data_IF_170921462007
#
_entry.id   IF_170921462007
#
_cell.length_a   1.000
_cell.length_b   1.000
_cell.length_c   1.000
_cell.angle_alpha   90.00
_cell.angle_beta   90.00
_cell.angle_gamma   90.00
#
_symmetry.space_group_name_H-M   'P 1'
#
loop_
_entity.id
_entity.type
_entity.pdbx_description
1 polymer ?
#
# COMPACT_ATOMS: atom_id res chain seq x y z
N UNK A 1 23.38 9.88 -12.64
CA UNK A 1 22.52 9.67 -12.35
C UNK A 1 22.42 7.89 -12.28
N UNK A 2 23.29 7.44 -13.10
CA UNK A 2 23.86 5.82 -13.03
C UNK A 2 24.00 5.20 -11.47
N UNK A 3 25.26 6.40 -11.00
CA UNK A 3 25.50 6.18 -9.35
C UNK A 3 24.58 6.59 -8.28
N UNK A 4 23.68 7.34 -8.76
CA UNK A 4 22.21 7.78 -7.85
C UNK A 4 21.44 6.39 -7.63
N UNK A 5 21.27 6.18 -9.04
CA UNK A 5 20.27 4.38 -9.40
C UNK A 5 20.63 3.35 -8.70
N UNK A 6 22.52 3.06 -8.83
CA UNK A 6 22.90 1.91 -8.72
C UNK A 6 22.53 2.13 -6.78
N UNK A 7 23.13 3.35 -5.80
CA UNK A 7 22.80 3.29 -4.49
C UNK A 7 21.77 3.32 -4.06
N UNK A 8 20.62 3.33 -4.64
CA UNK A 8 18.69 3.29 -4.42
C UNK A 8 18.70 1.94 -5.02
N UNK A 9 19.44 1.29 -5.49
CA UNK A 9 19.13 -0.54 -6.29
C UNK A 9 19.66 -1.31 -5.22
N UNK A 10 20.85 -1.19 -4.33
CA UNK A 10 21.58 -1.61 -3.47
C UNK A 10 20.98 -1.71 -2.40
N UNK A 11 20.25 -0.45 -1.87
CA UNK A 11 19.98 -0.17 -0.66
C UNK A 11 18.32 -0.78 -0.37
N UNK A 12 17.71 -0.66 -1.94
CA UNK A 12 16.64 -1.73 -1.94
C UNK A 12 16.81 -3.27 -1.49
N UNK A 13 17.70 -3.69 -2.35
CA UNK A 13 18.20 -5.10 -2.09
C UNK A 13 18.35 -5.62 -0.46
N UNK A 14 19.58 -4.36 0.12
CA UNK A 14 19.62 -4.89 1.37
C UNK A 14 18.32 -4.91 2.46
N UNK A 15 17.20 -3.50 2.01
CA UNK A 15 16.29 -3.73 3.06
C UNK A 15 15.61 -4.94 2.74
N UNK A 16 15.22 -5.73 1.12
CA UNK A 16 14.52 -6.80 1.17
C UNK A 16 14.84 -7.93 1.84
N UNK A 17 16.61 -7.82 2.00
CA UNK A 17 17.13 -8.81 2.73
C UNK A 17 17.20 -9.15 4.07
N UNK A 18 16.82 -7.81 4.46
CA UNK A 18 17.08 -7.74 6.11
C UNK A 18 15.46 -7.83 6.66
N UNK A 19 14.09 -7.78 5.73
CA UNK A 19 12.82 -7.76 5.95
C UNK A 19 12.90 -9.31 5.92
N UNK A 20 13.52 -9.84 4.80
CA UNK A 20 13.44 -11.73 4.84
C UNK A 20 14.04 -12.24 5.91
N UNK A 21 14.96 -11.91 6.63
CA UNK A 21 15.26 -12.13 7.58
C UNK A 21 14.83 -12.21 8.59
N UNK A 22 14.40 -11.16 9.26
CA UNK A 22 13.29 -10.66 10.64
C UNK A 22 12.34 -11.35 10.19
N UNK A 23 11.51 -11.38 8.29
CA UNK A 23 9.95 -12.40 8.59
C UNK A 23 10.36 -13.70 9.04
N UNK A 24 11.41 -14.39 8.40
CA UNK A 24 11.89 -15.97 8.47
C UNK A 24 12.39 -16.08 10.56
N UNK A 25 13.18 -15.53 10.74
CA UNK A 25 13.64 -15.63 11.97
C UNK A 25 12.09 -15.51 13.00
N UNK A 26 11.76 -14.05 13.35
CA UNK A 26 10.13 -13.54 13.49
C UNK A 26 9.26 -15.42 13.40
N UNK A 27 9.01 -15.48 12.33
CA UNK A 27 8.35 -16.92 12.36
C UNK A 27 8.96 -17.64 13.44
N UNK A 28 10.26 -17.96 12.55
CA UNK A 28 10.84 -19.17 13.35
C UNK A 28 10.55 -19.20 14.75
N UNK A 29 11.17 -18.22 15.47
CA UNK A 29 10.70 -17.82 16.86
C UNK A 29 9.33 -18.51 17.36
N UNK A 30 8.35 -18.16 17.01
CA UNK A 30 7.12 -18.48 17.48
C UNK A 30 6.85 -19.90 18.57
N UNK A 31 6.14 -19.42 18.95
CA UNK A 31 5.90 -21.29 19.89
C UNK A 31 4.42 -21.46 19.57
N UNK A 32 5.05 -23.19 19.20
CA UNK A 32 4.28 -24.35 18.74
C UNK A 32 5.03 -25.09 17.03
N UNK A 33 4.94 -26.03 17.12
CA UNK A 33 5.34 -27.46 15.93
C UNK A 33 4.92 -27.15 15.08
N UNK A 34 5.04 -26.71 13.84
CA UNK A 34 4.25 -26.69 12.44
C UNK A 34 3.95 -27.99 11.96
N UNK A 35 4.32 -28.98 12.60
CA UNK A 35 3.74 -30.76 12.26
C UNK A 35 2.95 -30.79 12.78
N UNK A 36 2.91 -30.59 14.72
CA UNK A 36 1.93 -30.61 15.33
C UNK A 36 0.15 -29.81 14.64
N UNK A 37 0.68 -28.75 14.62
CA UNK A 37 -0.90 -28.00 13.64
C UNK A 37 -1.40 -28.52 12.39
N UNK A 38 -0.14 -29.40 11.50
CA UNK A 38 -0.96 -30.17 10.63
C UNK A 38 -1.67 -31.25 10.97
N UNK A 39 -0.91 -31.64 11.77
CA UNK A 39 -1.87 -33.23 12.21
C UNK A 39 -2.68 -32.92 12.87
N UNK A 40 -2.88 -31.87 13.55
CA UNK A 40 -3.78 -31.49 14.88
C UNK A 40 -4.54 -32.50 15.90
N UNK A 41 -5.43 -32.85 16.18
CA UNK A 41 -6.03 -34.02 16.91
C UNK A 41 -5.36 -35.17 16.70
N UNK A 42 -5.05 -35.73 15.57
CA UNK A 42 -4.18 -37.14 15.17
C UNK A 42 -2.63 -37.08 15.22
N UNK A 43 -2.33 -36.23 16.17
CA UNK A 43 -0.59 -35.75 15.94
C UNK A 43 -0.28 -37.23 16.84
N UNK A 44 0.27 -38.20 16.46
CA UNK A 44 0.88 -39.28 17.29
C UNK A 44 2.73 -38.25 17.06
N UNK A 45 3.71 -38.56 18.45
CA UNK A 45 5.10 -38.26 17.86
C UNK A 45 5.80 -38.92 17.10
N UNK A 46 4.99 -40.20 16.46
CA UNK A 46 6.15 -40.78 15.22
C UNK A 46 5.73 -39.95 14.12
N UNK A 47 4.32 -39.33 14.06
CA UNK A 47 3.72 -38.97 12.51
C UNK A 47 4.47 -37.21 12.85
N UNK A 48 4.31 -36.57 13.77
CA UNK A 48 5.16 -35.70 14.26
C UNK A 48 6.40 -35.88 13.59
N UNK A 49 7.45 -36.32 13.70
CA UNK A 49 8.48 -36.52 13.93
C UNK A 49 8.74 -36.88 12.34
N UNK A 50 8.51 -37.78 11.56
CA UNK A 50 8.27 -38.26 9.93
C UNK A 50 7.95 -36.86 9.13
N UNK A 51 6.52 -36.00 9.72
CA UNK A 51 6.72 -34.59 9.36
C UNK A 51 7.12 -34.02 9.35
N UNK A 52 8.00 -33.67 10.68
CA UNK A 52 9.03 -32.55 10.64
C UNK A 52 10.39 -33.11 9.45
N UNK A 53 10.49 -34.22 9.52
CA UNK A 53 11.82 -34.53 8.78
C UNK A 53 11.64 -34.23 7.15
N UNK A 54 10.36 -34.50 6.88
CA UNK A 54 9.53 -34.22 5.56
C UNK A 54 9.97 -32.56 5.16
N UNK A 55 9.54 -31.78 6.13
CA UNK A 55 9.41 -30.53 6.19
C UNK A 55 10.59 -29.61 5.76
N UNK A 56 11.91 -30.39 6.65
CA UNK A 56 13.48 -29.99 6.74
C UNK A 56 13.49 -28.98 7.97
N UNK A 57 12.26 -29.25 9.03
CA UNK A 57 12.38 -28.38 10.01
C UNK A 57 13.57 -28.72 11.09
N UNK A 58 14.55 -29.92 10.99
CA UNK A 58 15.79 -30.53 11.86
C UNK A 58 16.75 -29.49 11.19
N UNK A 59 17.19 -29.24 10.01
CA UNK A 59 18.09 -28.38 9.38
C UNK A 59 17.92 -27.25 10.36
N UNK A 60 19.21 -27.23 10.83
CA UNK A 60 19.97 -25.69 11.15
C UNK A 60 18.87 -24.43 10.64
N UNK A 61 18.09 -23.50 11.50
CA UNK A 61 17.45 -22.23 10.90
C UNK A 61 18.55 -21.44 9.44
N UNK A 62 19.60 -21.90 9.92
CA UNK A 62 20.47 -21.08 8.71
C UNK A 62 20.49 -21.24 6.78
N UNK A 63 20.51 -22.64 7.21
CA UNK A 63 20.10 -23.61 6.35
C UNK A 63 18.81 -23.49 5.15
N UNK A 64 18.08 -23.76 6.38
CA UNK A 64 16.41 -23.07 5.86
C UNK A 64 16.15 -21.62 5.46
N UNK A 65 16.67 -21.15 5.92
CA UNK A 65 16.91 -19.63 5.34
C UNK A 65 17.49 -19.24 3.91
N UNK A 66 18.68 -19.90 3.75
CA UNK A 66 19.29 -19.65 2.21
C UNK A 66 18.72 -20.79 1.54
N UNK A 67 18.32 -21.99 1.76
CA UNK A 67 17.18 -22.41 0.84
C UNK A 67 15.95 -21.74 0.30
N UNK A 68 15.24 -21.58 1.64
CA UNK A 68 14.01 -20.64 1.21
C UNK A 68 14.32 -19.49 0.12
N UNK A 69 15.37 -18.70 0.36
CA UNK A 69 15.42 -17.34 0.13
C UNK A 69 16.51 -17.70 -1.30
N UNK A 70 17.06 -19.00 -1.42
CA UNK A 70 17.33 -19.59 -3.27
C UNK A 70 15.88 -19.72 -3.79
N UNK A 71 15.03 -20.41 -3.04
CA UNK A 71 13.89 -20.68 -3.42
C UNK A 71 13.18 -19.40 -4.25
N UNK A 72 12.51 -18.73 -3.18
CA UNK A 72 11.89 -17.32 -3.26
C UNK A 72 12.12 -16.37 -4.58
N UNK A 73 13.79 -16.34 -5.08
CA UNK A 73 14.43 -15.66 -6.22
C UNK A 73 14.43 -16.80 -7.57
N UNK A 74 13.90 -17.89 -7.08
CA UNK A 74 13.47 -18.77 -8.47
C UNK A 74 11.87 -18.36 -8.15
N UNK A 75 11.20 -18.13 -7.83
CA UNK A 75 9.92 -17.84 -7.98
C UNK A 75 9.14 -19.05 -7.04
N UNK A 76 10.07 -19.99 -6.46
CA UNK A 76 9.62 -21.01 -5.83
C UNK A 76 9.38 -20.58 -3.98
N UNK A 77 7.81 -20.15 -3.12
CA UNK A 77 7.63 -20.18 -2.14
C UNK A 77 7.23 -21.60 -1.55
N UNK A 78 7.39 -22.62 -1.88
CA UNK A 78 7.01 -23.43 -1.45
C UNK A 78 5.55 -23.69 -1.44
N UNK A 79 4.61 -24.88 -0.41
CA UNK A 79 3.40 -25.06 -0.64
C UNK A 79 2.86 -24.69 0.73
N UNK A 80 1.37 -24.17 0.48
CA UNK A 80 0.31 -23.74 1.39
C UNK A 80 -0.15 -25.35 1.96
N UNK A 81 0.18 -25.44 3.38
CA UNK A 81 -0.34 -26.29 3.93
C UNK A 81 -1.84 -27.21 4.33
N UNK A 82 -2.26 -25.59 4.66
CA UNK A 82 -3.80 -25.47 5.01
C UNK A 82 -4.43 -25.72 3.65
N UNK A 83 -4.17 -25.00 2.34
CA UNK A 83 -4.63 -24.40 0.90
C UNK A 83 -4.09 -25.74 -0.35
N UNK A 84 -2.82 -26.43 0.42
CA UNK A 84 -2.76 -27.43 -0.26
C UNK A 84 -2.07 -27.07 -1.80
N UNK A 85 -1.85 -25.85 -2.16
CA UNK A 85 -1.73 -25.17 -3.46
C UNK A 85 -0.05 -24.20 -3.06
N UNK A 86 0.41 -24.35 -4.18
CA UNK A 86 1.66 -23.75 -4.59
C UNK A 86 1.55 -22.20 -4.18
N UNK A 87 2.33 -21.66 -2.83
CA UNK A 87 2.21 -20.34 -2.64
C UNK A 87 2.36 -19.35 -3.48
N UNK A 88 3.12 -18.92 -4.38
CA UNK A 88 3.08 -18.30 -5.58
C UNK A 88 1.44 -18.17 -6.64
N UNK A 89 0.98 -19.27 -6.77
CA UNK A 89 -0.02 -19.23 -7.44
C UNK A 89 -1.38 -18.70 -6.83
N UNK A 90 -1.33 -18.88 -5.41
CA UNK A 90 -2.00 -18.58 -4.33
C UNK A 90 -1.97 -16.77 -4.20
N UNK A 91 -0.65 -16.28 -4.16
CA UNK A 91 -0.26 -14.39 -3.98
C UNK A 91 -0.94 -13.90 -5.33
N UNK A 92 -0.89 -14.57 -6.94
CA UNK A 92 -0.97 -14.18 -7.57
C UNK A 92 -2.30 -13.85 -8.24
N UNK A 93 -3.15 -14.87 -7.83
CA UNK A 93 -4.55 -15.12 -7.55
C UNK A 93 -5.23 -12.88 -7.18
N UNK A 94 -4.41 -13.49 -5.67
CA UNK A 94 -4.56 -12.46 -4.58
C UNK A 94 -4.41 -10.66 -5.09
N UNK A 95 -3.00 -10.61 -5.99
CA UNK A 95 -2.59 -9.49 -6.29
C UNK A 95 -3.38 -9.03 -7.41
N UNK A 96 -4.24 -9.52 -8.34
CA UNK A 96 -5.53 -9.38 -8.85
C UNK A 96 -6.60 -8.31 -8.23
N UNK A 97 -6.55 -8.27 -6.86
CA UNK A 97 -7.44 -7.84 -6.03
C UNK A 97 -6.78 -6.68 -5.50
N UNK A 98 -5.85 -6.80 -4.45
CA UNK A 98 -5.63 -5.95 -3.47
C UNK A 98 -4.77 -4.75 -4.81
N UNK A 99 -4.09 -4.88 -5.39
CA UNK A 99 -3.21 -4.16 -6.56
C UNK A 99 -4.60 -2.92 -7.27
N UNK A 100 -5.32 -3.34 -7.78
CA UNK A 100 -6.25 -2.40 -8.22
C UNK A 100 -7.28 -1.98 -7.27
N UNK A 101 -7.43 -2.58 -6.09
CA UNK A 101 -7.93 -2.32 -5.07
C UNK A 101 -7.39 -0.70 -4.44
N UNK A 102 -5.66 -1.04 -4.32
CA UNK A 102 -4.73 0.21 -3.76
C UNK A 102 -4.88 1.44 -4.92
N UNK A 103 -4.52 0.54 -6.14
CA UNK A 103 -4.42 1.87 -7.32
C UNK A 103 -5.80 2.72 -7.40
N UNK A 104 -6.65 2.22 -7.24
CA UNK A 104 -8.66 2.68 -7.09
C UNK A 104 -8.33 4.00 -5.90
N UNK A 105 -8.57 3.55 -5.09
CA UNK A 105 -8.34 4.08 -4.12
C UNK A 105 -7.13 5.80 -3.59
N UNK A 106 -5.81 5.18 -4.21
CA UNK A 106 -5.01 6.20 -5.13
C UNK A 106 -5.77 7.30 -5.91
N UNK A 107 -5.59 6.64 -6.81
CA UNK A 107 -6.55 7.59 -8.21
C UNK A 107 -7.70 8.28 -7.19
N UNK A 108 -8.60 7.88 -6.32
CA UNK A 108 -9.97 8.82 -6.17
C UNK A 108 -9.62 9.71 -5.18
N UNK A 109 -8.05 9.59 -4.66
CA UNK A 109 -7.42 10.49 -3.47
C UNK A 109 -6.32 11.79 -4.07
N UNK A 110 -6.08 11.42 -5.66
CA UNK A 110 -5.45 12.56 -6.20
C UNK A 110 -6.92 13.36 -6.69
N UNK A 111 -7.46 12.84 -7.46
CA UNK A 111 -8.48 13.49 -7.97
C UNK A 111 -9.65 14.33 -6.77
N UNK A 112 -9.96 14.01 -5.36
CA UNK A 112 -10.33 14.61 -4.33
C UNK A 112 -9.64 15.67 -3.83
N UNK A 113 -8.27 15.10 -3.23
CA UNK A 113 -7.60 15.45 -2.48
C UNK A 113 -6.60 16.92 -3.23
N UNK A 114 -6.14 16.35 -4.38
CA UNK A 114 -5.67 17.96 -5.11
C UNK A 114 -6.59 18.76 -5.22
N UNK A 115 -7.69 18.89 -5.97
CA UNK A 115 -8.42 19.79 -6.39
C UNK A 115 -8.96 20.72 -4.70
N UNK A 116 -9.24 20.19 -3.78
CA UNK A 116 -9.33 20.52 -2.52
C UNK A 116 -8.57 21.01 -1.67
N UNK A 117 -7.43 20.57 -2.18
CA UNK A 117 -6.01 21.29 -1.88
C UNK A 117 -5.61 22.70 -2.06
N UNK A 118 -5.79 22.76 -4.11
CA UNK A 118 -5.66 24.29 -4.29
C UNK A 118 -6.80 24.73 -4.37
N UNK A 119 -8.33 24.47 -4.12
CA UNK A 119 -9.34 25.08 -3.28
C UNK A 119 -9.14 26.23 -2.45
N UNK A 120 -8.48 24.99 -1.72
CA UNK A 120 -8.31 25.88 0.01
C UNK A 120 -7.41 26.85 0.31
N UNK A 121 -5.77 26.73 -0.91
CA UNK A 121 -5.29 27.92 -0.75
C UNK A 121 -5.61 28.82 -1.49
N UNK A 122 -5.86 28.54 -2.43
CA UNK A 122 -6.85 30.05 -3.53
C UNK A 122 -7.89 30.52 -2.48
N UNK A 123 -7.89 30.04 -1.62
CA UNK A 123 -9.30 30.98 -0.51
C UNK A 123 -8.56 30.87 0.92
N UNK A 124 -7.33 30.57 0.89
CA UNK A 124 -6.58 31.26 2.28
C UNK A 124 -7.53 32.04 2.98
N UNK A 125 -7.57 31.65 4.44
CA UNK A 125 -8.11 32.98 5.74
C UNK A 125 -9.58 32.92 5.15
N UNK A 126 -10.45 32.15 3.93
CA UNK A 126 -11.52 31.90 4.30
C UNK A 126 -12.60 31.07 4.80
N UNK A 127 -13.83 31.22 4.91
CA UNK A 127 -14.62 29.95 5.66
C UNK A 127 -14.33 29.23 4.44
N UNK A 128 -14.64 28.62 3.76
CA UNK A 128 -14.16 27.59 2.55
C UNK A 128 -12.84 27.13 3.06
N UNK A 129 -11.34 27.60 3.08
CA UNK A 129 -10.39 26.91 3.04
C UNK A 129 -10.77 26.41 4.68
N UNK A 130 -10.93 27.20 5.75
CA UNK A 130 -11.02 26.49 7.23
C UNK A 130 -12.39 24.99 7.12
N UNK A 131 -13.51 24.96 6.02
CA UNK A 131 -14.35 24.28 6.31
C UNK A 131 -13.30 22.80 5.61
N UNK A 132 -12.57 23.09 4.01
CA UNK A 132 -12.03 21.98 3.64
C UNK A 132 -10.76 21.62 4.23
N UNK A 133 -10.31 22.58 5.52
CA UNK A 133 -9.28 21.65 6.39
C UNK A 133 -9.77 20.90 7.46
N UNK A 134 -10.88 21.58 8.05
CA UNK A 134 -11.84 20.61 9.19
C UNK A 134 -11.99 19.39 9.08
N UNK A 135 -13.00 19.33 7.53
CA UNK A 135 -12.92 18.18 6.76
C UNK A 135 -12.14 17.30 6.82
N UNK A 136 -10.79 17.70 6.20
CA UNK A 136 -9.74 16.82 5.94
C UNK A 136 -8.90 16.55 7.12
N UNK A 137 -9.30 16.71 8.25
CA UNK A 137 -9.14 17.00 9.63
C UNK A 137 -9.91 15.60 10.47
N UNK A 138 -11.05 15.90 9.88
CA UNK A 138 -12.16 15.37 10.60
C UNK A 138 -11.95 13.30 9.42
N UNK A 139 -11.60 13.46 8.57
CA UNK A 139 -11.23 12.64 7.72
C UNK A 139 -9.58 11.45 7.57
N UNK A 140 -8.55 12.12 8.43
CA UNK A 140 -7.65 11.63 8.99
C UNK A 140 -7.74 10.76 10.51
N UNK A 141 -9.28 11.51 10.90
CA UNK A 141 -9.03 11.00 12.64
C UNK A 141 -9.90 9.89 12.26
N UNK A 142 -11.08 9.45 11.30
CA UNK A 142 -11.70 8.49 11.18
C UNK A 142 -11.44 7.36 10.56
N UNK A 143 -11.30 6.19 11.53
CA UNK A 143 -10.82 5.07 10.79
C UNK A 143 -11.09 4.69 9.93
N UNK A 144 -10.40 3.92 8.48
CA UNK A 144 -11.02 3.37 7.62
C UNK A 144 -12.09 2.59 7.46
N UNK A 145 -11.16 1.26 8.32
CA UNK A 145 -12.96 0.06 8.31
C UNK A 145 -14.01 0.79 8.72
N UNK A 146 -14.25 1.83 9.61
CA UNK A 146 -15.64 2.31 10.27
C UNK A 146 -16.40 2.74 9.25
N UNK A 147 -15.31 3.77 8.59
CA UNK A 147 -15.57 4.48 7.59
C UNK A 147 -16.62 3.40 6.50
N UNK A 148 -15.84 2.63 5.90
CA UNK A 148 -15.97 1.48 5.11
C UNK A 148 -17.26 0.65 6.05
N UNK A 149 -17.65 0.32 6.92
CA UNK A 149 -18.94 0.03 7.57
C UNK A 149 -20.12 0.81 7.19
N UNK A 150 -19.77 2.02 7.64
CA UNK A 150 -20.69 3.55 7.24
C UNK A 150 -21.14 3.31 5.54
N UNK A 151 -20.09 3.24 4.71
CA UNK A 151 -20.65 3.04 3.65
C UNK A 151 -21.27 1.87 3.05
N UNK A 152 -20.86 1.05 3.44
CA UNK A 152 -21.59 -0.54 3.37
C UNK A 152 -23.69 0.03 3.98
N UNK A 153 -23.28 0.52 5.04
CA UNK A 153 -24.69 0.21 5.82
C UNK A 153 -25.18 1.78 4.60
N UNK A 154 -24.90 2.82 4.18
CA UNK A 154 -26.04 3.58 3.37
C UNK A 154 -25.97 3.03 2.02
N UNK A 155 -25.03 2.92 1.22
CA UNK A 155 -25.17 2.64 -0.04
C UNK A 155 -25.74 0.87 -0.67
N UNK A 156 -24.93 -0.02 0.68
CA UNK A 156 -25.26 -0.78 0.14
C UNK A 156 -26.51 -1.58 0.97
N UNK A 157 -27.10 -1.66 1.93
CA UNK A 157 -28.10 -1.46 2.96
C UNK A 157 -29.37 -1.27 3.01
N UNK A 158 -29.19 0.49 2.67
CA UNK A 158 -29.78 1.33 2.61
C UNK A 158 -30.28 1.51 1.02
N UNK A 159 -29.86 2.16 0.32
CA UNK A 159 -30.12 2.68 -1.07
C UNK A 159 -29.25 1.56 -1.95
N UNK A 160 -29.10 0.32 -1.88
CA UNK A 160 -28.93 -0.92 -2.19
C UNK A 160 -28.20 -0.56 -4.11
N UNK A 161 -27.54 0.61 -3.61
CA UNK A 161 -27.04 1.27 -5.24
C UNK A 161 -25.41 0.00 -5.03
N UNK A 162 -24.50 -0.45 -4.24
CA UNK A 162 -24.02 -1.36 -4.74
C UNK A 162 -23.89 -2.52 -3.78
N UNK A 163 -23.01 -3.48 -4.38
CA UNK A 163 -22.74 -4.36 -3.18
C UNK A 163 -22.33 -4.43 -1.80
N UNK A 164 -22.54 -4.59 -0.87
CA UNK A 164 -22.20 -5.04 0.43
C UNK A 164 -20.68 -5.61 0.96
N UNK A 165 -20.16 -6.02 -0.51
CA UNK A 165 -18.63 -6.81 -0.41
C UNK A 165 -18.53 -8.33 -1.32
N UNK A 166 -17.72 -8.93 -1.07
CA UNK A 166 -17.70 -10.46 -2.08
C UNK A 166 -16.87 -9.67 -3.60
N UNK A 167 -16.37 -10.56 -4.12
CA UNK A 167 -16.05 -9.91 -5.15
C UNK A 167 -16.00 -10.79 -6.20
N UNK A 168 -16.37 -10.60 -7.44
CA UNK A 168 -16.57 -11.14 -8.81
C UNK A 168 -15.21 -11.55 -9.83
N UNK A 169 -14.69 -12.34 -9.83
CA UNK A 169 -13.54 -12.85 -10.80
C UNK A 169 -14.05 -12.00 -12.25
N UNK A 170 -12.47 -10.92 -12.43
CA UNK A 170 -12.61 -10.53 -13.33
C UNK A 170 -12.43 -11.39 -14.65
N UNK A 171 -12.83 -12.30 -14.81
CA UNK A 171 -12.96 -12.64 -16.12
C UNK A 171 -14.15 -13.32 -16.02
N UNK A 172 -14.71 -13.20 -14.73
CA UNK A 172 -16.66 -13.35 -14.89
C UNK A 172 -17.75 -12.62 -15.57
N UNK A 173 -17.59 -11.18 -14.75
CA UNK A 173 -17.63 -9.82 -15.44
C UNK A 173 -16.92 -8.91 -14.24
N UNK A 174 -16.66 -8.22 -15.25
CA UNK A 174 -15.24 -6.94 -14.69
C UNK A 174 -16.28 -6.26 -14.71
N UNK A 175 -17.14 -5.44 -14.85
CA UNK A 175 -18.41 -4.77 -14.35
C UNK A 175 -18.56 -4.56 -13.10
N UNK A 176 -19.12 -5.88 -12.55
CA UNK A 176 -19.40 -6.56 -10.85
C UNK A 176 -18.20 -6.59 -10.56
N UNK A 177 -17.16 -6.94 -10.59
CA UNK A 177 -15.52 -6.57 -10.05
C UNK A 177 -14.88 -5.11 -9.71
N UNK A 178 -15.66 -4.59 -10.92
CA UNK A 178 -15.56 -2.98 -10.88
C UNK A 178 -16.32 -2.14 -9.54
N UNK A 179 -17.72 -2.86 -9.75
CA UNK A 179 -18.60 -2.24 -8.45
C UNK A 179 -18.25 -2.63 -7.71
N UNK A 180 -17.71 -4.04 -7.15
CA UNK A 180 -17.67 -4.17 -5.38
C UNK A 180 -16.03 -4.16 -4.98
N UNK A 181 -15.49 -3.18 -5.82
CA UNK A 181 -13.95 -2.38 -5.11
C UNK A 181 -14.11 -0.88 -4.99
N UNK A 182 -15.71 -0.25 -5.44
CA UNK A 182 -16.61 1.19 -5.18
C UNK A 182 -16.32 1.45 -3.78
N UNK A 183 -16.88 0.83 -2.59
CA UNK A 183 -17.05 1.19 -1.23
C UNK A 183 -15.47 0.48 -0.47
N UNK A 184 -15.10 0.14 -0.69
CA UNK A 184 -13.46 -0.42 -0.38
C UNK A 184 -12.46 0.84 -0.74
N UNK A 185 -12.99 1.21 -2.07
CA UNK A 185 -11.76 2.22 -2.77
C UNK A 185 -12.02 3.63 -2.00
N UNK A 186 -13.41 3.89 -1.94
CA UNK A 186 -13.28 4.43 -0.40
C UNK A 186 -13.28 4.99 0.51
N UNK A 187 -13.22 4.03 1.02
CA UNK A 187 -13.20 3.71 2.05
C UNK A 187 -11.32 4.35 2.38
N UNK A 188 -10.53 3.59 1.95
CA UNK A 188 -8.84 3.63 1.99
C UNK A 188 -8.93 4.99 1.31
N UNK A 189 -9.79 6.08 0.44
CA UNK A 189 -8.77 6.78 -0.18
C UNK A 189 -9.56 8.17 0.52
N UNK A 190 -10.42 8.13 1.70
CA UNK A 190 -10.69 9.15 2.27
C UNK A 190 -9.50 9.77 3.64
N UNK A 191 -8.68 8.90 4.12
CA UNK A 191 -8.02 9.59 5.03
C UNK A 191 -6.32 10.20 3.96
N UNK A 192 -6.54 9.47 3.03
CA UNK A 192 -5.46 9.45 1.81
C UNK A 192 -5.23 10.83 1.26
N UNK A 193 -6.98 11.01 1.00
CA UNK A 193 -7.38 13.03 -0.17
C UNK A 193 -7.43 13.54 0.96
N UNK A 194 -7.32 13.48 2.24
CA UNK A 194 -6.99 14.33 3.57
C UNK A 194 -5.84 15.07 3.94
N UNK A 195 -4.86 14.08 3.66
CA UNK A 195 -3.11 14.40 3.35
C UNK A 195 -3.46 14.90 2.86
N UNK A 196 -3.21 14.60 1.05
CA UNK A 196 -3.23 15.15 0.25
C UNK A 196 -3.71 16.62 -0.14
N UNK A 197 -4.87 17.07 0.82
CA UNK A 197 -5.53 18.04 0.20
C UNK A 197 -4.31 19.36 1.44
N UNK A 198 -4.15 18.87 2.41
CA UNK A 198 -3.65 19.67 3.27
C UNK A 198 -2.11 19.46 2.60
N UNK A 199 -1.61 18.88 2.51
CA UNK A 199 -0.16 18.68 1.86
C UNK A 199 -0.31 19.91 0.63
N UNK A 200 -0.99 19.54 -0.14
CA UNK A 200 -1.35 20.58 -1.70
C UNK A 200 -1.29 22.62 -1.05
N UNK A 201 -2.39 22.48 -0.31
CA UNK A 201 -2.65 23.92 0.45
C UNK A 201 -1.61 24.28 1.15
N UNK A 202 -0.67 23.38 1.81
CA UNK A 202 0.55 23.88 2.90
C UNK A 202 1.43 24.55 1.32
N UNK A 203 1.52 23.27 0.39
CA UNK A 203 3.02 23.52 -0.09
C UNK A 203 2.51 25.26 -1.50
N UNK A 204 1.34 25.39 -1.86
CA UNK A 204 0.73 26.31 -2.70
C UNK A 204 0.51 27.59 -1.79
N UNK A 205 0.22 27.28 -0.46
CA UNK A 205 0.65 28.52 -0.25
C UNK A 205 2.19 29.35 0.57
N UNK A 206 2.76 28.22 0.50
CA UNK A 206 4.45 28.72 0.46
C UNK A 206 4.68 29.16 -0.63
N UNK A 207 4.41 28.37 -1.91
CA UNK A 207 4.88 29.05 -3.20
C UNK A 207 4.07 30.76 -3.55
N UNK A 208 2.98 30.69 -3.27
CA UNK A 208 2.14 31.65 -3.45
C UNK A 208 3.27 33.06 -2.82
N UNK A 209 3.82 33.24 -1.93
CA UNK A 209 4.94 33.62 -1.25
C UNK A 209 6.41 34.04 -2.10
N UNK A 210 6.61 33.24 -3.01
CA UNK A 210 7.86 33.07 -3.74
C UNK A 210 8.09 34.34 -4.70
N UNK A 211 9.31 34.90 -4.92
CA UNK A 211 9.34 36.05 -6.23
C UNK A 211 8.90 35.51 -7.12
N UNK A 212 9.13 34.34 -7.79
CA UNK A 212 8.39 34.35 -9.37
C UNK A 212 6.86 34.30 -9.68
N UNK A 213 5.89 34.20 -8.23
CA UNK A 213 4.56 34.55 -8.25
C UNK A 213 5.05 35.74 -8.66
N UNK A 214 5.47 36.67 -7.36
CA UNK A 214 5.58 38.22 -7.54
C UNK A 214 5.78 38.98 -9.14
N UNK A 215 6.70 38.37 -9.82
CA UNK A 215 7.27 38.84 -11.36
C UNK A 215 6.05 38.43 -11.72
N UNK A 216 5.37 36.88 -11.90
CA UNK A 216 3.87 36.99 -12.74
C UNK A 216 2.93 37.99 -12.58
N UNK A 217 2.92 37.94 -11.24
CA UNK A 217 1.70 39.45 -11.19
C UNK A 217 2.15 40.67 -11.66
N UNK A 218 3.33 41.07 -11.47
CA UNK A 218 4.04 42.11 -11.83
C UNK A 218 3.64 42.08 -13.39
N UNK A 219 4.02 40.90 -13.99
CA UNK A 219 3.34 41.13 -15.89
C UNK A 219 2.20 40.90 -15.83
N UNK A 220 1.07 41.66 -15.19
CA UNK A 220 -0.51 41.60 -15.43
C UNK A 220 -0.95 40.34 -14.95
N UNK A 221 -0.47 39.33 -14.34
CA UNK A 221 -1.78 38.47 -14.03
C UNK A 221 -2.06 38.22 -12.83
N UNK A 222 -3.19 38.03 -12.46
CA UNK A 222 -4.18 38.07 -11.29
C UNK A 222 -3.20 36.80 -10.36
N UNK A 223 -3.54 37.00 -9.32
CA UNK A 223 -3.40 35.83 -8.10
C UNK A 223 -3.51 34.31 -8.45
N UNK A 224 -4.90 34.38 -8.79
CA UNK A 224 -5.17 33.21 -9.20
C UNK A 224 -4.91 32.43 -10.73
N UNK A 225 -4.49 33.45 -12.04
CA UNK A 225 -3.78 33.07 -12.38
C UNK A 225 -2.15 33.13 -12.57
N UNK A 226 -1.43 33.39 -11.90
CA UNK A 226 -0.34 32.97 -11.39
C UNK A 226 -0.08 31.37 -10.59
N UNK A 227 -0.86 31.54 -9.66
CA UNK A 227 -0.95 30.22 -9.13
C UNK A 227 -1.21 28.89 -9.46
N UNK A 228 -2.38 28.95 -10.52
CA UNK A 228 -2.48 27.82 -11.46
C UNK A 228 -1.31 28.04 -12.64
N UNK A 229 -1.23 28.52 -13.07
CA UNK A 229 0.24 28.88 -14.27
C UNK A 229 1.42 28.34 -13.83
N UNK A 230 2.10 28.79 -13.14
CA UNK A 230 3.10 29.05 -12.10
C UNK A 230 3.15 28.08 -10.86
N UNK A 231 2.20 28.06 -9.73
CA UNK A 231 2.29 27.80 -8.49
C UNK A 231 2.00 26.23 -8.47
N UNK A 232 0.94 25.87 -8.84
CA UNK A 232 0.48 24.29 -8.75
C UNK A 232 2.05 23.45 -9.34
N UNK A 233 2.43 23.81 -10.59
CA UNK A 233 3.48 23.16 -10.67
C UNK A 233 4.51 22.91 -9.74
N UNK A 234 4.86 23.92 -8.71
CA UNK A 234 6.19 24.01 -8.04
C UNK A 234 5.55 23.37 -6.57
N UNK A 235 3.99 23.41 -6.68
CA UNK A 235 3.78 22.89 -5.29
C UNK A 235 3.51 21.70 -5.48
N UNK A 236 3.75 20.60 -6.40
CA UNK A 236 3.47 19.09 -7.07
C UNK A 236 4.96 18.73 -6.48
N UNK A 237 6.09 18.96 -6.16
CA UNK A 237 7.19 18.56 -6.14
C UNK A 237 6.91 17.49 -4.37
N UNK A 238 6.38 18.69 -3.46
CA UNK A 238 6.40 17.90 -2.14
C UNK A 238 5.47 16.89 -2.15
N UNK A 239 3.80 17.10 -2.78
CA UNK A 239 3.02 16.05 -3.22
C UNK A 239 3.53 15.07 -3.60
N UNK A 240 4.51 14.50 -4.67
CA UNK A 240 4.84 13.57 -5.74
C UNK A 240 5.50 12.99 -4.39
N UNK A 241 6.71 12.91 -3.25
CA UNK A 241 6.99 12.60 -2.17
C UNK A 241 5.70 11.60 -1.59
N UNK A 242 5.11 12.62 -0.93
CA UNK A 242 3.86 11.91 -0.41
C UNK A 242 2.70 10.84 -0.74
N UNK A 243 3.11 11.21 -2.24
CA UNK A 243 1.86 9.90 -2.68
C UNK A 243 2.90 8.71 -3.09
N UNK A 244 3.95 8.64 -2.98
CA UNK A 244 4.74 7.40 -2.82
C UNK A 244 4.70 7.01 -1.66
N UNK A 245 4.79 7.95 -0.50
CA UNK A 245 4.89 6.92 1.04
C UNK A 245 3.26 6.79 0.75
N UNK A 246 2.13 7.14 1.05
CA UNK A 246 0.96 7.10 0.82
C UNK A 246 0.36 5.91 -0.21
N UNK A 247 0.67 5.27 -0.95
CA UNK A 247 1.02 4.32 -1.71
C UNK A 247 1.04 3.52 -1.11
N UNK A 248 2.16 3.48 -0.55
CA UNK A 248 2.93 2.22 0.32
C UNK A 248 1.83 1.68 1.58
N UNK A 249 1.60 3.40 2.36
CA UNK A 249 0.46 3.12 3.19
C UNK A 249 -1.08 2.30 3.01
N UNK A 250 -1.16 2.66 1.23
CA UNK A 250 -2.59 2.12 0.84
C UNK A 250 -2.21 0.41 0.92
N UNK A 251 -1.23 -0.06 0.60
CA UNK A 251 -1.03 -1.73 0.58
C UNK A 251 -1.18 -2.10 1.66
N UNK A 252 -0.54 -1.45 2.86
CA UNK A 252 -0.56 -2.23 4.06
C UNK A 252 -2.44 -1.44 4.36
N UNK A 253 -2.60 -0.74 4.52
CA UNK A 253 -4.09 -0.71 5.10
C UNK A 253 -5.33 -1.05 4.12
N UNK A 254 -4.92 -2.35 2.69
CA UNK A 254 -5.81 -3.07 2.12
C UNK A 254 -6.32 -4.56 3.16
N UNK A 255 -5.53 -4.83 4.27
CA UNK A 255 -5.26 -5.90 4.66
C UNK A 255 -6.88 -5.47 5.51
N UNK A 256 -6.94 -4.76 6.46
CA UNK A 256 -7.77 -4.45 7.08
C UNK A 256 -9.44 -4.04 6.31
N UNK A 257 -9.13 -3.20 5.16
CA UNK A 257 -10.77 -3.30 4.33
C UNK A 257 -10.88 -4.60 3.74
N UNK A 258 -10.22 -5.37 3.22
CA UNK A 258 -10.28 -6.68 2.72
C UNK A 258 -11.25 -7.49 3.35
N UNK A 259 -10.67 -7.39 5.35
CA UNK A 259 -11.09 -8.40 6.06
C UNK A 259 -12.64 -7.83 5.79
N UNK A 260 -13.05 -6.58 6.26
CA UNK A 260 -14.38 -6.11 6.17
C UNK A 260 -15.00 -5.87 5.36
N UNK A 261 -14.67 -5.84 4.18
CA UNK A 261 -15.37 -6.30 3.04
C UNK A 261 -14.94 -7.69 2.09
N UNK A 262 -14.83 -8.70 3.23
CA UNK A 262 -14.75 -9.90 2.74
C UNK A 262 -14.29 -10.01 1.20
N UNK A 263 -13.51 -8.96 0.57
CA UNK A 263 -12.27 -9.19 -0.80
C UNK A 263 -11.21 -10.51 -0.74
N UNK A 264 -11.42 -11.02 -1.54
CA UNK A 264 -10.21 -12.21 -1.64
C UNK A 264 -8.60 -11.93 -2.02
N UNK A 265 -8.59 -10.66 -1.48
CA UNK A 265 -7.14 -9.76 -1.94
C UNK A 265 -5.56 -10.83 -0.67
N UNK A 266 -4.94 -9.97 -0.91
CA UNK A 266 -3.38 -10.57 -0.33
C UNK A 266 -3.40 -10.58 1.27
N UNK A 267 -4.11 -9.36 1.52
CA UNK A 267 -3.83 -9.27 3.15
C UNK A 267 -5.37 -10.00 3.84
N UNK A 268 -6.22 -10.27 3.44
CA UNK A 268 -6.80 -11.67 3.76
C UNK A 268 -6.29 -12.47 3.48
N UNK A 269 -5.61 -13.06 3.09
CA UNK A 269 -4.55 -13.72 2.83
C UNK A 269 -3.64 -13.68 3.76
N UNK A 270 -3.12 -13.40 3.95
CA UNK A 270 -1.87 -12.95 4.94
C UNK A 270 -2.72 -13.11 6.55
N UNK A 271 -4.06 -12.43 6.62
CA UNK A 271 -4.79 -13.23 7.64
C UNK A 271 -5.12 -14.08 8.00
N UNK A 272 -5.83 -15.03 7.18
CA UNK A 272 -6.48 -16.35 7.14
C UNK A 272 -4.92 -17.27 7.56
N UNK A 273 -3.92 -16.87 6.61
CA UNK A 273 -2.46 -17.65 6.74
C UNK A 273 -2.05 -17.76 8.42
N UNK A 274 -2.09 -16.30 8.76
CA UNK A 274 -1.77 -16.19 10.63
C UNK A 274 -2.68 -17.21 11.17
N UNK A 275 -4.06 -17.09 11.54
CA UNK A 275 -5.04 -17.87 12.00
C UNK A 275 -4.81 -19.26 11.92
N UNK A 276 -4.78 -19.70 10.71
CA UNK A 276 -4.43 -21.26 10.47
C UNK A 276 -3.18 -21.39 10.48
N UNK A 277 -2.00 -20.66 11.20
CA UNK A 277 -0.65 -21.34 11.62
C UNK A 277 -0.29 -21.89 10.36
N UNK A 278 -0.25 -21.20 8.96
CA UNK A 278 0.52 -21.77 7.35
C UNK A 278 1.97 -20.99 7.73
N UNK A 279 2.22 -20.87 8.13
CA UNK A 279 3.90 -20.01 8.44
C UNK A 279 4.24 -19.89 7.06
N UNK A 280 4.51 -20.87 6.34
CA UNK A 280 4.80 -20.72 4.79
C UNK A 280 4.04 -19.67 3.85
N UNK A 281 2.94 -20.15 3.84
CA UNK A 281 2.09 -18.67 2.85
C UNK A 281 2.39 -17.80 3.67
N UNK A 282 2.28 -17.81 5.41
CA UNK A 282 2.22 -15.91 5.19
C UNK A 282 3.55 -15.77 5.51
N UNK A 283 4.70 -16.33 5.29
CA UNK A 283 6.14 -15.78 4.73
C UNK A 283 6.32 -15.50 3.80
N UNK A 284 5.60 -15.98 2.33
CA UNK A 284 5.72 -16.05 1.11
C UNK A 284 4.75 -15.16 0.97
N UNK A 285 3.58 -14.99 1.58
CA UNK A 285 2.67 -12.96 1.28
C UNK A 285 3.06 -12.07 1.57
N UNK A 286 3.56 -12.28 2.85
CA UNK A 286 4.29 -10.70 3.55
C UNK A 286 5.51 -10.28 2.80
N UNK A 287 6.27 -11.52 1.96
CA UNK A 287 7.48 -10.64 1.69
C UNK A 287 7.26 -10.19 0.05
N UNK A 288 6.36 -10.96 -0.38
CA UNK A 288 5.46 -10.19 -1.47
C UNK A 288 5.03 -8.85 -1.52
N UNK A 289 4.28 -8.70 -0.01
CA UNK A 289 3.61 -7.23 0.22
C UNK A 289 4.94 -6.40 0.32
N UNK A 290 5.91 -6.57 0.95
CA UNK A 290 7.40 -5.79 1.63
C UNK A 290 7.79 -5.15 0.34
N UNK A 291 8.12 -6.32 -1.02
CA UNK A 291 8.62 -5.89 -2.48
C UNK A 291 7.95 -5.32 -3.26
N UNK A 292 6.56 -5.01 -2.68
CA UNK A 292 5.25 -4.28 -3.28
C UNK A 292 5.47 -3.13 -2.74
N UNK A 293 5.61 -2.73 -1.18
CA UNK A 293 5.64 -1.32 -0.50
C UNK A 293 7.21 -0.84 -1.03
N UNK A 294 8.07 -1.64 -1.02
CA UNK A 294 9.42 -1.37 -1.03
C UNK A 294 9.93 -0.89 -2.50
N UNK A 295 9.27 -1.71 -3.46
CA UNK A 295 9.74 -1.31 -5.04
C UNK A 295 8.71 -0.26 -5.31
N UNK A 296 7.44 0.33 -4.68
CA UNK A 296 6.60 1.86 -4.89
C UNK A 296 7.70 2.92 -4.14
N UNK A 297 8.31 2.85 -2.98
CA UNK A 297 9.53 3.71 -2.81
C UNK A 297 10.17 3.72 -3.48
N UNK A 298 10.89 2.50 -4.59
CA UNK A 298 12.00 2.64 -5.40
C UNK A 298 11.88 3.49 -6.46
N UNK A 299 10.31 3.28 -7.09
CA UNK A 299 10.02 4.23 -7.88
C UNK A 299 9.67 5.61 -8.25
N UNK A 300 8.96 6.15 -6.63
CA UNK A 300 8.98 7.38 -6.56
C UNK A 300 10.00 7.98 -6.59
N UNK A 301 11.44 7.25 -5.63
CA UNK A 301 13.08 8.11 -5.48
C UNK A 301 12.86 7.98 -7.01
N UNK A 302 13.06 7.37 -8.12
CA UNK A 302 13.35 7.09 -9.31
C UNK A 302 12.79 8.41 -9.82
N UNK A 303 10.92 8.66 -9.86
CA UNK A 303 10.21 9.70 -10.71
C UNK A 303 11.19 11.31 -10.21
N UNK A 304 10.91 11.15 -8.85
CA UNK A 304 11.74 12.46 -7.86
C UNK A 304 13.64 12.59 -8.44
N UNK A 305 14.42 11.56 -9.08
CA UNK A 305 15.42 11.99 -9.70
C UNK A 305 15.26 12.90 -11.37
N UNK A 306 14.17 11.87 -11.73
CA UNK A 306 13.72 12.46 -13.06
C UNK A 306 12.97 14.01 -13.06
N UNK A 307 12.07 14.30 -11.79
CA UNK A 307 11.22 15.51 -11.79
C UNK A 307 12.39 16.62 -11.31
N UNK A 308 13.33 16.47 -10.38
CA UNK A 308 14.15 17.20 -9.92
C UNK A 308 15.58 17.02 -10.37
N UNK A 309 16.18 17.74 -11.22
CA UNK A 309 17.53 17.75 -11.74
C UNK A 309 18.86 18.29 -10.69
N UNK A 310 18.35 18.70 -9.44
CA UNK A 310 19.33 19.05 -8.70
C UNK A 310 20.04 18.21 -7.50
N UNK A 311 19.28 17.16 -7.30
CA UNK A 311 19.57 15.85 -6.93
C UNK A 311 20.54 15.01 -7.43
N UNK A 312 20.32 15.60 -8.76
CA UNK A 312 21.66 14.99 -9.42
C UNK A 312 23.24 15.35 -9.25
N UNK A 313 22.91 16.15 -8.99
CA UNK A 313 24.78 16.82 -8.76
C UNK A 313 24.77 16.46 -6.98
N UNK A 314 23.45 16.41 -6.41
CA UNK A 314 24.18 16.15 -4.53
C UNK A 314 25.22 15.50 -4.03
N UNK A 315 25.95 14.72 -5.12
CA UNK A 315 27.41 13.95 -4.25
C UNK A 315 28.10 14.75 -4.40
N UNK A 316 28.36 15.87 -4.85
CA UNK A 316 29.80 16.41 -5.12
C UNK A 316 30.39 18.02 -3.63
N UNK A 317 30.02 17.61 -2.51
CA UNK A 317 30.68 17.88 -1.16
C UNK A 317 30.42 16.80 -0.14
#
# INVERSE_FOLDING_TARGET
MTAYIARRLIGFGVTLLVAAMVIFYLLDLLPGDPAQFILGINATPDSVARLRLQMGLDAPAYQRFVEWLGGMLRGDFGMSYTQRAPVASLIWDRLGVTLPLALAAMVISILVGLPLGILAARRRGKALDTSIMVLAQTGVAIPNFWFGMLLTLIFAVGLRWLPPGGFTPWGEDSGAALRGLILPSLALALPQASILARVMRTSLVEVAGQDFIRTARAKGLTMDEALWRHGVRNAMLPVLTILGLQFAYLIAGTIVVENVFYLPGLGRLIYTAILERDLILVRGATIILIIAVTSTMLLTDIAYAVVDPRLREGSRT
#
